data_IF_986172354228
#
_entry.id   IF_986172354228
#
_cell.length_a   1.000
_cell.length_b   1.000
_cell.length_c   1.000
_cell.angle_alpha   90.00
_cell.angle_beta   90.00
_cell.angle_gamma   90.00
#
_symmetry.space_group_name_H-M   'P 1'
#
loop_
_entity.id
_entity.type
_entity.pdbx_description
1 polymer ?
#
# COMPACT_ATOMS: atom_id res chain seq x y z
N UNK A 1 8.17 -12.81 -3.63
CA UNK A 1 7.66 -13.31 -2.99
C UNK A 1 8.50 -14.00 -1.56
N UNK A 2 9.50 -14.24 -1.94
CA UNK A 2 10.44 -14.55 -0.63
C UNK A 2 10.10 -13.62 0.86
N UNK A 3 10.78 -12.25 0.36
CA UNK A 3 11.08 -11.21 0.57
C UNK A 3 9.38 -10.69 1.68
N UNK A 4 8.39 -10.66 1.09
CA UNK A 4 6.75 -10.55 1.58
C UNK A 4 6.69 -11.93 2.70
N UNK A 5 6.38 -13.05 2.37
CA UNK A 5 6.83 -14.19 3.37
C UNK A 5 7.17 -13.96 4.49
N UNK A 6 8.56 -13.29 4.60
CA UNK A 6 9.50 -13.18 5.83
C UNK A 6 9.23 -12.23 6.64
N UNK A 7 8.44 -10.61 5.30
CA UNK A 7 8.40 -9.92 6.34
C UNK A 7 7.07 -10.09 7.17
N UNK A 8 5.94 -11.05 6.38
CA UNK A 8 4.50 -11.39 7.27
C UNK A 8 5.16 -12.25 8.75
N UNK A 9 5.92 -12.96 8.26
CA UNK A 9 6.42 -13.72 9.53
C UNK A 9 7.19 -13.09 10.62
N UNK A 10 7.50 -12.51 10.46
CA UNK A 10 8.48 -11.12 11.25
C UNK A 10 7.12 -10.78 12.24
N UNK A 11 6.55 -9.60 11.52
CA UNK A 11 5.37 -8.36 11.38
C UNK A 11 4.47 -9.29 12.33
N UNK A 12 4.01 -10.67 12.69
CA UNK A 12 2.86 -11.58 13.02
C UNK A 12 3.40 -11.96 14.15
N UNK A 13 4.47 -12.19 14.43
CA UNK A 13 6.06 -12.18 15.45
C UNK A 13 5.88 -11.32 16.43
N UNK A 14 5.65 -9.89 15.90
CA UNK A 14 5.81 -8.72 16.47
C UNK A 14 4.42 -7.95 17.23
N UNK A 15 3.76 -8.55 16.01
CA UNK A 15 2.21 -8.28 16.38
C UNK A 15 1.57 -9.22 17.70
N UNK A 16 2.02 -10.53 17.67
CA UNK A 16 1.53 -11.40 18.93
C UNK A 16 2.56 -11.18 19.87
N UNK A 17 3.60 -11.01 20.09
CA UNK A 17 3.93 -10.85 21.25
C UNK A 17 3.67 -9.64 22.05
N UNK A 18 3.37 -8.27 20.74
CA UNK A 18 2.70 -7.05 21.33
C UNK A 18 1.49 -7.41 22.00
N UNK A 19 0.40 -8.05 21.90
CA UNK A 19 -0.69 -8.73 22.34
C UNK A 19 -0.28 -9.31 23.80
N UNK A 20 0.48 -10.33 23.63
CA UNK A 20 0.54 -11.01 25.21
C UNK A 20 1.37 -10.23 25.83
N UNK A 21 2.38 -9.14 25.51
CA UNK A 21 2.92 -8.44 26.66
C UNK A 21 2.50 -6.57 26.70
N UNK A 22 0.88 -6.65 26.45
CA UNK A 22 0.58 -5.25 26.31
C UNK A 22 0.37 -4.95 27.63
N UNK A 23 0.30 -5.71 28.92
CA UNK A 23 0.05 -5.17 30.07
C UNK A 23 1.71 -4.60 30.77
N UNK A 24 2.80 -4.84 29.97
CA UNK A 24 4.25 -4.83 30.27
C UNK A 24 4.19 -2.67 30.03
N UNK A 25 5.00 -2.35 31.11
CA UNK A 25 5.00 -0.73 31.36
C UNK A 25 5.53 -0.35 29.87
N UNK A 26 6.29 -0.94 29.02
CA UNK A 26 7.21 -0.09 27.56
C UNK A 26 6.29 -0.11 26.92
N UNK A 27 5.29 -1.33 26.49
CA UNK A 27 4.14 -1.45 25.42
C UNK A 27 3.43 -0.63 25.81
N UNK A 28 2.95 -0.42 27.56
CA UNK A 28 1.76 0.89 27.64
C UNK A 28 2.27 2.08 27.65
N UNK A 29 3.40 2.56 27.83
CA UNK A 29 3.92 3.91 27.88
C UNK A 29 3.93 4.04 25.92
N UNK A 30 4.38 3.51 25.20
CA UNK A 30 4.76 3.39 23.74
C UNK A 30 2.99 3.28 22.73
N UNK A 31 1.96 3.46 23.52
CA UNK A 31 0.71 3.26 23.06
C UNK A 31 0.31 2.41 22.40
N UNK A 32 -0.44 0.84 22.51
CA UNK A 32 -0.53 0.20 22.24
C UNK A 32 -1.33 0.49 20.81
N UNK A 33 -2.56 0.44 20.92
CA UNK A 33 -3.07 0.86 19.16
C UNK A 33 -2.39 1.57 18.16
N UNK A 34 -1.08 2.40 18.26
CA UNK A 34 -0.34 2.33 17.43
C UNK A 34 0.40 1.93 16.89
N UNK A 35 1.02 0.95 17.93
CA UNK A 35 2.16 -0.52 17.34
C UNK A 35 1.39 -1.16 16.59
N UNK A 36 0.09 -1.82 16.79
CA UNK A 36 -0.80 -2.81 16.19
C UNK A 36 -1.19 -1.48 14.62
N UNK A 37 -1.75 -0.79 14.80
CA UNK A 37 -1.58 0.09 13.43
C UNK A 37 -0.58 -0.04 12.28
N UNK A 38 1.06 0.34 12.82
CA UNK A 38 1.77 0.14 12.27
C UNK A 38 2.13 -1.38 11.92
N UNK A 39 1.96 -2.19 12.73
CA UNK A 39 2.51 -3.81 12.00
C UNK A 39 1.06 -4.27 11.29
N UNK A 40 -0.01 -3.58 11.30
CA UNK A 40 -1.11 -3.94 10.58
C UNK A 40 -0.33 -3.42 9.44
N UNK A 41 -0.18 -1.87 9.17
CA UNK A 41 0.06 -1.09 7.97
C UNK A 41 1.75 -2.04 6.62
N UNK A 42 2.19 -2.06 7.73
CA UNK A 42 3.58 -3.12 7.26
C UNK A 42 3.20 -4.14 6.26
N UNK A 43 2.18 -5.02 7.07
CA UNK A 43 1.76 -6.17 6.27
C UNK A 43 0.91 -6.15 5.12
N UNK A 44 -0.36 -4.91 5.30
CA UNK A 44 -0.75 -4.42 3.86
C UNK A 44 -0.31 -3.91 3.16
N UNK A 45 0.92 -3.41 3.29
CA UNK A 45 1.93 -2.58 2.37
C UNK A 45 2.34 -4.03 2.06
N UNK A 46 3.35 -4.51 2.20
CA UNK A 46 4.09 -5.50 1.61
C UNK A 46 2.98 -6.63 0.70
N UNK A 47 1.80 -6.81 1.17
CA UNK A 47 1.13 -7.68 0.10
C UNK A 47 0.69 -6.87 -1.19
N UNK A 48 1.14 -5.58 -1.18
CA UNK A 48 1.01 -4.92 -2.67
C UNK A 48 2.52 -5.62 -3.81
N UNK A 49 3.03 -6.43 -2.67
CA UNK A 49 4.30 -7.10 -3.86
C UNK A 49 3.26 -8.39 -4.92
N UNK A 50 2.48 -8.59 -4.34
CA UNK A 50 1.69 -9.87 -4.96
C UNK A 50 0.76 -9.32 -6.38
N UNK A 51 0.29 -8.58 -6.17
CA UNK A 51 -0.70 -7.95 -7.07
C UNK A 51 0.09 -7.42 -8.44
N UNK A 52 1.61 -7.04 -8.37
CA UNK A 52 2.29 -6.45 -8.98
C UNK A 52 3.31 -7.67 -9.93
N UNK A 53 3.35 -8.67 -9.08
CA UNK A 53 3.79 -10.28 -9.57
C UNK A 53 2.61 -10.40 -10.93
N UNK A 54 1.94 -10.02 -11.19
CA UNK A 54 0.73 -10.98 -12.15
C UNK A 54 0.52 -9.73 -13.27
N UNK A 55 1.04 -10.54 -14.08
CA UNK A 55 0.69 -10.39 -15.48
C UNK A 55 -0.43 -11.10 -16.38
N UNK A 56 -0.44 -10.96 -17.71
CA UNK A 56 -1.59 -10.92 -18.72
C UNK A 56 -0.64 -12.23 -19.12
N UNK A 57 -1.68 -13.30 -18.79
CA UNK A 57 -0.68 -14.83 -19.36
C UNK A 57 -1.55 -15.05 -20.54
N UNK A 58 -0.67 -15.33 -21.52
CA UNK A 58 -1.74 -15.89 -22.96
C UNK A 58 -2.22 -14.65 -23.96
N UNK A 59 -1.09 -13.86 -24.51
CA UNK A 59 -1.71 -13.14 -25.48
C UNK A 59 -1.58 -14.26 -26.87
N UNK A 60 -2.56 -14.24 -27.58
CA UNK A 60 -3.25 -15.25 -28.75
C UNK A 60 -2.31 -14.74 -29.76
N UNK A 61 -1.30 -15.19 -30.52
CA UNK A 61 -0.49 -15.17 -30.92
C UNK A 61 -0.77 -14.90 -32.64
N UNK A 62 -2.02 -15.31 -32.76
CA UNK A 62 -2.89 -14.23 -33.63
C UNK A 62 -2.89 -12.70 -33.94
N UNK A 63 -2.43 -11.95 -32.87
CA UNK A 63 -2.77 -10.91 -32.52
C UNK A 63 -1.90 -10.13 -33.09
N UNK A 64 -0.62 -10.69 -33.19
CA UNK A 64 0.64 -10.00 -33.73
C UNK A 64 0.32 -9.99 -35.66
N UNK A 65 -0.34 -10.42 -35.96
CA UNK A 65 -0.37 -10.54 -37.32
C UNK A 65 -1.37 -9.30 -38.32
N UNK A 66 -2.00 -8.56 -36.95
CA UNK A 66 -2.78 -7.56 -37.43
C UNK A 66 -1.51 -6.46 -37.48
N UNK A 67 -1.21 -5.43 -38.66
CA UNK A 67 -1.05 -4.78 -38.70
C UNK A 67 0.54 -4.01 -38.26
N UNK A 68 2.28 -4.44 -39.46
CA UNK A 68 3.19 -3.70 -39.31
C UNK A 68 2.56 -2.11 -39.89
N UNK A 69 3.35 -0.94 -38.57
CA UNK A 69 3.22 0.10 -39.15
C UNK A 69 4.38 0.63 -37.92
N UNK A 70 5.17 1.74 -38.52
CA UNK A 70 6.31 2.22 -37.97
C UNK A 70 6.49 2.92 -36.94
N UNK A 71 4.97 4.03 -36.62
CA UNK A 71 4.91 5.11 -36.00
C UNK A 71 4.62 4.74 -34.33
N UNK A 72 4.05 3.80 -34.11
CA UNK A 72 4.00 3.74 -32.61
C UNK A 72 4.31 2.71 -32.20
N UNK A 73 4.76 2.85 -30.64
CA UNK A 73 4.69 1.25 -29.80
C UNK A 73 3.31 0.67 -29.94
N UNK A 74 3.36 -0.40 -30.42
CA UNK A 74 2.24 -1.21 -30.50
C UNK A 74 1.52 -1.44 -29.19
N UNK A 75 0.65 -1.30 -28.81
CA UNK A 75 0.05 -0.84 -27.12
C UNK A 75 -1.22 -2.15 -27.42
N UNK A 76 -0.54 -3.14 -26.83
CA UNK A 76 -1.30 -4.29 -26.96
C UNK A 76 -2.19 -4.23 -25.78
N UNK A 77 -3.47 -3.48 -25.72
CA UNK A 77 -4.54 -3.48 -24.74
C UNK A 77 -4.99 -4.91 -24.44
N UNK A 78 -4.70 -5.86 -23.56
CA UNK A 78 -4.68 -6.82 -22.83
C UNK A 78 -6.12 -6.75 -22.30
N UNK A 79 -7.15 -6.87 -22.47
CA UNK A 79 -8.48 -6.93 -22.42
C UNK A 79 -8.16 -8.36 -21.28
N UNK A 80 -7.43 -8.34 -20.02
CA UNK A 80 -7.65 -9.31 -19.07
C UNK A 80 -7.89 -8.71 -17.88
N UNK A 81 -9.10 -8.91 -17.16
CA UNK A 81 -9.77 -8.66 -16.49
C UNK A 81 -8.71 -9.08 -15.01
N UNK A 82 -8.12 -10.16 -15.03
CA UNK A 82 -7.02 -10.58 -13.46
C UNK A 82 -5.64 -9.29 -13.61
N UNK A 83 -5.35 -9.42 -14.93
CA UNK A 83 -3.82 -8.17 -14.58
C UNK A 83 -4.30 -6.64 -14.62
N UNK A 84 -5.57 -6.29 -15.04
CA UNK A 84 -6.64 -4.75 -14.65
C UNK A 84 -6.61 -5.16 -12.90
N UNK A 85 -7.17 -6.32 -12.32
CA UNK A 85 -7.91 -6.08 -11.34
C UNK A 85 -6.27 -6.10 -10.50
N UNK A 86 -5.20 -6.97 -10.78
CA UNK A 86 -4.03 -6.63 -9.95
C UNK A 86 -3.39 -5.52 -9.57
N UNK A 87 -3.64 -4.78 -11.45
CA UNK A 87 -2.68 -3.49 -11.48
C UNK A 87 -3.20 -2.48 -10.47
N UNK A 88 -4.51 -2.16 -10.40
CA UNK A 88 -5.24 -1.74 -9.62
C UNK A 88 -5.44 -1.97 -7.85
N UNK A 89 -5.38 -3.16 -7.69
CA UNK A 89 -4.92 -4.20 -6.46
C UNK A 89 -3.42 -3.40 -5.52
N UNK A 90 -3.02 -3.21 -6.37
CA UNK A 90 -1.25 -2.90 -6.19
C UNK A 90 -1.24 -1.23 -5.18
N UNK A 91 -2.30 -0.20 -6.21
CA UNK A 91 -2.54 0.87 -5.42
C UNK A 91 -2.86 0.94 -4.29
N UNK A 92 -4.00 0.13 -4.13
CA UNK A 92 -5.05 0.20 -2.77
C UNK A 92 -4.05 -0.01 -1.88
N UNK A 93 -3.77 -1.54 -1.72
CA UNK A 93 -2.70 -2.65 -0.82
C UNK A 93 -1.79 -1.43 -0.60
N UNK A 94 -1.17 -0.60 -1.23
CA UNK A 94 -0.20 0.44 -0.93
C UNK A 94 0.03 1.96 -0.34
N UNK A 95 -1.22 2.11 -0.88
CA UNK A 95 -1.31 3.63 -0.27
C UNK A 95 -1.79 3.13 1.07
N UNK A 96 -3.35 2.15 1.02
CA UNK A 96 -4.09 2.08 2.26
C UNK A 96 -2.80 1.65 3.77
N UNK A 97 -1.77 1.11 3.10
CA UNK A 97 -0.51 0.27 4.07
C UNK A 97 0.36 1.04 4.49
N UNK A 98 0.76 2.23 3.66
CA UNK A 98 1.24 3.69 3.81
C UNK A 98 0.92 4.67 4.51
N UNK A 99 -0.59 5.06 4.54
CA UNK A 99 -1.69 5.54 5.51
C UNK A 99 -1.34 4.93 7.05
N UNK A 100 -1.34 3.51 6.93
CA UNK A 100 -2.05 3.07 8.27
C UNK A 100 -0.16 2.80 9.21
N UNK A 101 0.73 3.02 8.16
CA UNK A 101 2.32 3.11 8.67
C UNK A 101 2.71 4.25 9.69
N UNK A 102 2.35 5.53 8.34
CA UNK A 102 2.69 6.84 8.90
C UNK A 102 1.81 7.79 9.28
N UNK A 103 0.72 7.43 9.43
CA UNK A 103 0.01 8.41 9.79
C UNK A 103 -0.03 8.28 11.76
N UNK A 104 -0.04 6.57 12.50
CA UNK A 104 0.30 6.53 13.37
C UNK A 104 1.71 7.69 13.95
N UNK A 105 3.04 7.30 13.03
CA UNK A 105 4.18 8.15 13.14
C UNK A 105 3.77 9.68 13.47
N UNK A 106 3.17 9.98 12.29
CA UNK A 106 3.29 11.69 12.67
C UNK A 106 2.45 12.05 13.80
N UNK A 107 1.28 11.52 14.13
CA UNK A 107 -0.01 11.32 15.57
C UNK A 107 1.29 11.67 16.27
N UNK A 108 2.40 10.39 16.44
CA UNK A 108 3.41 10.73 17.52
C UNK A 108 3.94 11.72 17.56
N UNK A 109 4.58 12.06 16.55
CA UNK A 109 5.47 13.26 16.31
C UNK A 109 4.65 14.61 17.00
N UNK A 110 3.48 14.51 16.75
CA UNK A 110 2.75 15.84 16.79
C UNK A 110 2.34 16.18 18.09
N UNK A 111 1.80 14.96 18.66
CA UNK A 111 1.91 14.85 20.52
C UNK A 111 2.90 14.89 20.98
N UNK A 112 4.02 14.69 20.68
CA UNK A 112 5.77 14.81 21.39
C UNK A 112 5.78 16.86 20.84
N UNK A 113 5.98 17.35 19.78
CA UNK A 113 6.03 18.53 19.25
C UNK A 113 5.18 19.00 20.72
N UNK A 114 3.89 18.84 20.33
CA UNK A 114 2.66 19.70 21.44
C UNK A 114 2.82 19.71 23.09
N UNK A 115 3.88 18.39 23.15
CA UNK A 115 4.89 18.77 24.70
C UNK A 115 5.63 19.56 25.18
N UNK A 116 6.47 19.69 23.38
CA UNK A 116 7.62 20.28 24.29
C UNK A 116 7.67 21.70 24.02
N UNK A 117 6.52 22.05 23.30
CA UNK A 117 6.25 23.30 22.71
C UNK A 117 5.01 24.56 23.64
N UNK A 118 4.71 23.72 24.75
CA UNK A 118 3.88 23.91 25.86
C UNK A 118 4.79 24.89 26.89
N UNK A 119 5.17 26.40 26.40
CA UNK A 119 5.12 27.13 27.55
C UNK A 119 4.65 27.85 29.09
N UNK A 120 3.51 27.02 29.11
CA UNK A 120 2.98 27.01 30.19
C UNK A 120 3.52 26.09 31.15
N UNK A 121 4.00 24.89 31.07
CA UNK A 121 4.56 23.80 31.80
C UNK A 121 3.36 23.51 32.69
N UNK A 122 1.85 23.39 31.96
CA UNK A 122 0.58 22.73 32.66
C UNK A 122 0.85 21.22 31.84
N UNK A 123 0.80 20.09 32.80
CA UNK A 123 0.76 18.77 32.70
C UNK A 123 -1.05 18.75 31.51
N UNK A 124 -0.69 18.43 29.94
CA UNK A 124 -1.19 18.46 28.82
C UNK A 124 -1.09 16.95 28.78
N UNK A 125 -2.41 16.01 29.25
CA UNK A 125 -2.78 14.89 28.61
C UNK A 125 -3.95 14.95 27.26
N UNK A 126 -2.80 14.34 26.22
CA UNK A 126 -3.60 14.10 24.79
C UNK A 126 -3.98 12.96 24.70
N UNK A 127 -5.51 12.21 24.90
CA UNK A 127 -5.69 11.10 24.87
C UNK A 127 -5.62 10.07 22.88
N UNK A 128 -5.01 8.92 23.00
CA UNK A 128 -4.47 7.81 22.36
C UNK A 128 -5.73 8.03 21.63
N UNK A 129 -6.84 7.67 21.71
CA UNK A 129 -8.93 7.72 21.27
C UNK A 129 -8.71 8.79 20.32
N UNK A 130 -8.37 9.84 20.67
CA UNK A 130 -8.69 11.18 19.89
C UNK A 130 -7.52 11.24 18.70
N UNK A 131 -6.06 10.60 18.97
CA UNK A 131 -5.66 10.68 17.72
C UNK A 131 -5.49 9.35 16.86
N UNK A 132 -6.18 8.55 17.53
CA UNK A 132 -7.09 7.03 16.80
C UNK A 132 -8.10 7.75 15.69
N UNK A 133 -9.13 8.57 16.21
CA UNK A 133 -10.00 9.00 15.59
C UNK A 133 -9.61 9.57 13.97
N UNK A 134 -8.49 10.38 14.45
CA UNK A 134 -8.01 11.18 13.61
C UNK A 134 -7.47 10.69 12.33
N UNK A 135 -6.58 9.50 12.40
CA UNK A 135 -5.68 8.89 11.92
C UNK A 135 -6.65 7.39 11.04
N UNK A 136 -8.12 7.49 11.27
CA UNK A 136 -9.05 7.04 10.73
C UNK A 136 -9.69 7.46 9.62
N UNK A 137 -10.16 9.00 10.25
CA UNK A 137 -10.73 10.08 9.09
C UNK A 137 -9.46 10.22 8.20
N UNK A 138 -8.51 10.54 8.37
CA UNK A 138 -7.64 10.40 7.69
C UNK A 138 -7.34 9.41 6.64
N UNK A 139 -7.52 8.20 6.75
CA UNK A 139 -7.18 7.42 6.54
C UNK A 139 -8.76 6.83 5.41
N UNK A 140 -9.68 7.15 5.73
CA UNK A 140 -10.81 7.05 4.99
C UNK A 140 -10.90 8.63 3.93
N UNK A 141 -10.59 9.70 3.90
CA UNK A 141 -9.90 10.26 2.84
C UNK A 141 -8.88 10.18 2.06
N UNK A 142 -8.06 8.89 2.26
CA UNK A 142 -7.17 8.47 1.43
C UNK A 142 -7.81 7.59 0.38
N UNK A 143 -8.55 6.11 0.87
CA UNK A 143 -9.51 5.52 0.46
C UNK A 143 -10.28 6.22 -0.47
N UNK A 144 -10.81 7.51 -0.26
CA UNK A 144 -12.46 8.09 -1.17
C UNK A 144 -11.52 8.70 -2.18
N UNK A 145 -9.83 9.08 -2.08
CA UNK A 145 -9.39 9.82 -3.26
C UNK A 145 -9.21 8.22 -4.21
N UNK A 146 -8.59 7.02 -3.36
CA UNK A 146 -8.04 6.03 -4.39
C UNK A 146 -9.46 5.75 -5.20
N UNK A 147 -10.61 5.43 -4.10
CA UNK A 147 -12.16 5.20 -5.01
C UNK A 147 -12.68 6.02 -6.14
N UNK A 148 -12.15 7.66 -5.51
CA UNK A 148 -12.63 8.61 -6.92
C UNK A 148 -11.77 8.20 -7.96
N UNK A 149 -10.60 7.82 -7.75
CA UNK A 149 -9.48 7.83 -9.10
C UNK A 149 -10.27 6.10 -9.87
N UNK A 150 -10.51 4.95 -9.19
CA UNK A 150 -10.92 3.75 -9.77
C UNK A 150 -12.08 4.44 -10.63
N UNK A 151 -13.20 5.23 -10.08
CA UNK A 151 -14.10 4.99 -11.11
C UNK A 151 -14.11 6.04 -12.10
N UNK A 152 -13.30 7.38 -12.19
CA UNK A 152 -13.08 7.89 -13.58
C UNK A 152 -12.09 7.46 -14.30
N UNK A 153 -10.78 7.04 -13.75
CA UNK A 153 -9.38 6.52 -14.55
C UNK A 153 -8.99 5.42 -14.02
N UNK A 154 -9.82 3.98 -14.00
CA UNK A 154 -9.09 3.16 -13.54
C UNK A 154 -8.07 2.65 -13.93
N UNK A 155 -6.99 1.93 -13.51
CA UNK A 155 -5.50 1.67 -13.90
C UNK A 155 -5.26 0.13 -14.88
N UNK A 156 -5.29 0.28 -15.57
CA UNK A 156 -5.33 -0.73 -16.78
C UNK A 156 -3.92 -1.26 -17.19
N UNK A 157 -3.77 -2.33 -16.98
CA UNK A 157 -2.44 -3.10 -18.14
C UNK A 157 -1.95 -2.78 -19.20
N UNK A 158 -1.13 -2.57 -19.81
CA UNK A 158 -0.86 -2.54 -21.04
C UNK A 158 0.58 -2.87 -21.41
N UNK A 159 0.76 -3.99 -22.66
CA UNK A 159 1.97 -4.26 -22.96
C UNK A 159 2.69 -3.29 -24.48
N UNK A 160 3.84 -2.79 -23.98
CA UNK A 160 4.38 -2.03 -25.26
C UNK A 160 5.57 -3.33 -25.78
N UNK A 161 5.89 -2.95 -27.49
CA UNK A 161 6.75 -3.62 -27.69
C UNK A 161 7.62 -3.00 -28.19
N UNK A 162 8.58 -3.09 -27.46
CA UNK A 162 10.50 -2.41 -27.63
C UNK A 162 11.38 -2.45 -28.72
N UNK A 163 11.26 -4.05 -29.42
CA UNK A 163 12.29 -4.47 -30.35
C UNK A 163 11.50 -5.75 -30.90
N UNK A 164 11.85 -5.92 -32.15
CA UNK A 164 11.43 -6.98 -33.02
C UNK A 164 12.79 -8.10 -33.22
N UNK A 165 12.52 -9.26 -33.18
CA UNK A 165 13.61 -10.08 -33.83
C UNK A 165 14.13 -9.52 -35.15
N UNK A 166 15.16 -10.57 -35.75
CA UNK A 166 15.51 -10.14 -37.01
C UNK A 166 14.69 -11.16 -38.25
N UNK A 167 13.71 -11.86 -37.11
CA UNK A 167 12.92 -12.71 -37.96
C UNK A 167 11.67 -12.51 -37.63
N UNK A 168 11.58 -11.21 -37.16
CA UNK A 168 10.01 -10.28 -37.44
C UNK A 168 8.87 -10.75 -36.17
N UNK A 169 9.67 -11.58 -35.23
CA UNK A 169 9.04 -11.59 -33.75
C UNK A 169 8.85 -10.53 -33.09
N UNK A 170 7.87 -10.34 -32.22
CA UNK A 170 7.94 -9.66 -30.93
C UNK A 170 9.02 -9.64 -29.68
#
# INVERSE_FOLDING_TARGET
IVLFVFNVLVASGFFTWTLLNRNHAIVRASQLPFLLMVSIGTMVSSSAIIPLTIDDSDVDPSVYRSHPTPASPLSLDGEDPGANAACMASVWLYCTGFMLTFAPLFGKMWRVSKIFNNRSVKRMIVPSRVLVLIILVLLSIDLTIVLVWQINAPLQYRREILVFDNFGNP
#
